data_IF_312507829636
#
_entry.id   IF_312507829636
#
_cell.length_a   1.000
_cell.length_b   1.000
_cell.length_c   1.000
_cell.angle_alpha   90.00
_cell.angle_beta   90.00
_cell.angle_gamma   90.00
#
_symmetry.space_group_name_H-M   'P 1'
#
loop_
_entity.id
_entity.type
_entity.pdbx_description
1 polymer ?
#
# COMPACT_ATOMS: atom_id res chain seq x y z
N UNK A 1 -38.89 -33.02 -0.64
CA UNK A 1 -38.35 -32.53 -2.16
C UNK A 1 -38.14 -30.95 -1.94
N UNK A 2 -37.39 -30.50 -1.73
CA UNK A 2 -36.96 -28.96 -1.63
C UNK A 2 -35.64 -28.68 -0.76
N UNK A 3 -34.14 -29.50 -1.24
CA UNK A 3 -32.92 -29.00 -0.63
C UNK A 3 -32.62 -27.63 -1.63
N UNK A 4 -32.50 -26.52 -0.27
CA UNK A 4 -32.64 -25.16 -0.90
C UNK A 4 -30.71 -24.87 -0.89
N UNK A 5 -30.18 -25.38 -2.16
CA UNK A 5 -28.72 -24.99 -2.22
C UNK A 5 -28.35 -23.96 -2.32
N UNK A 6 -27.47 -23.58 -1.13
CA UNK A 6 -27.06 -22.12 -0.91
C UNK A 6 -26.12 -22.02 -2.34
N UNK A 7 -26.61 -20.90 -2.57
CA UNK A 7 -25.58 -20.52 -3.85
C UNK A 7 -24.31 -20.41 -3.34
N UNK A 8 -23.12 -20.68 -4.31
CA UNK A 8 -21.98 -20.49 -3.92
C UNK A 8 -21.90 -18.75 -4.37
N UNK A 9 -21.64 -18.04 -3.14
CA UNK A 9 -21.42 -16.43 -3.52
C UNK A 9 -19.62 -16.36 -3.94
N UNK A 10 -19.67 -15.71 -4.84
CA UNK A 10 -18.39 -15.76 -5.77
C UNK A 10 -17.37 -14.68 -4.65
N UNK A 11 -16.03 -15.37 -4.69
CA UNK A 11 -14.75 -14.45 -4.15
C UNK A 11 -14.43 -13.35 -4.91
N UNK A 12 -15.19 -12.35 -3.75
CA UNK A 12 -14.72 -11.14 -4.24
C UNK A 12 -13.21 -10.82 -3.53
N UNK A 13 -12.24 -11.21 -5.00
CA UNK A 13 -10.89 -11.16 -4.36
C UNK A 13 -10.37 -9.05 -4.20
N UNK A 14 -10.82 -8.80 -2.65
CA UNK A 14 -10.48 -7.63 -2.82
C UNK A 14 -8.91 -7.23 -2.29
N UNK A 15 -8.23 -6.96 -3.93
CA UNK A 15 -6.49 -6.29 -3.40
C UNK A 15 -6.92 -5.79 -2.45
N UNK A 16 -6.10 -5.88 -1.35
CA UNK A 16 -5.61 -5.39 -0.24
C UNK A 16 -5.18 -4.02 -0.42
N UNK A 17 -5.52 -2.87 -1.10
CA UNK A 17 -4.30 -1.38 -1.26
C UNK A 17 -3.78 -1.36 -2.04
N UNK A 18 -4.61 -0.57 -3.14
CA UNK A 18 -3.88 0.53 -3.77
C UNK A 18 -2.88 1.78 -3.21
N UNK A 19 -2.75 1.37 -1.56
CA UNK A 19 -2.21 2.01 -1.22
C UNK A 19 -0.89 0.87 -0.07
N UNK A 20 -0.10 0.63 -1.29
CA UNK A 20 0.80 -0.24 -0.49
C UNK A 20 2.18 0.94 -0.73
N UNK A 21 2.88 0.81 0.80
CA UNK A 21 3.73 1.86 0.75
C UNK A 21 5.14 1.86 0.15
N UNK A 22 5.22 0.82 -0.81
CA UNK A 22 6.08 1.15 -1.67
C UNK A 22 5.84 1.69 -3.11
N UNK A 23 4.52 1.34 -3.66
CA UNK A 23 4.02 2.77 -4.62
C UNK A 23 3.54 4.09 -3.86
N UNK A 24 3.42 4.21 -2.87
CA UNK A 24 3.35 5.86 -2.12
C UNK A 24 4.46 6.58 -1.98
N UNK A 25 5.65 5.89 -1.22
CA UNK A 25 7.05 5.98 -1.33
C UNK A 25 7.93 6.25 -2.86
N UNK A 26 7.65 5.12 -3.41
CA UNK A 26 7.89 5.27 -5.18
C UNK A 26 7.51 6.61 -6.28
N UNK A 27 6.16 6.54 -5.59
CA UNK A 27 5.42 8.00 -6.76
C UNK A 27 6.00 8.94 -6.03
N UNK A 28 6.05 9.55 -4.72
CA UNK A 28 6.34 11.00 -3.57
C UNK A 28 7.54 11.11 -4.41
N UNK A 29 8.66 9.80 -4.06
CA UNK A 29 10.24 10.36 -4.30
C UNK A 29 10.50 10.52 -5.90
N UNK A 30 9.09 9.81 -7.00
CA UNK A 30 9.46 10.34 -8.37
C UNK A 30 8.87 11.50 -8.45
N UNK A 31 7.58 11.98 -7.94
CA UNK A 31 7.20 13.63 -8.14
C UNK A 31 8.02 14.66 -7.82
N UNK A 32 8.59 14.21 -6.61
CA UNK A 32 9.87 14.96 -6.27
C UNK A 32 11.31 15.40 -6.83
N UNK A 33 11.55 13.98 -7.07
CA UNK A 33 12.56 14.59 -8.46
C UNK A 33 12.13 14.97 -9.94
N UNK A 34 11.25 14.61 -10.13
CA UNK A 34 10.54 15.62 -11.53
C UNK A 34 10.67 16.65 -11.23
N UNK A 35 10.08 17.19 -10.18
CA UNK A 35 9.66 18.77 -9.65
C UNK A 35 11.85 19.21 -9.58
N UNK A 36 12.57 18.54 -8.80
CA UNK A 36 14.27 18.85 -8.51
C UNK A 36 14.62 19.20 -10.24
N UNK A 37 14.45 18.53 -11.21
CA UNK A 37 14.70 18.75 -12.49
C UNK A 37 14.10 19.85 -13.15
N UNK A 38 12.75 20.41 -12.94
CA UNK A 38 12.39 21.21 -13.15
C UNK A 38 12.71 22.28 -12.83
N UNK A 39 13.16 22.36 -11.51
CA UNK A 39 13.75 23.44 -10.59
C UNK A 39 14.86 23.70 -11.56
N UNK A 40 16.17 22.77 -11.86
CA UNK A 40 16.89 22.99 -12.79
C UNK A 40 16.90 23.74 -13.90
N UNK A 41 15.86 23.74 -14.82
CA UNK A 41 15.46 24.33 -16.13
C UNK A 41 14.93 25.73 -15.72
N UNK A 42 13.86 26.10 -14.63
CA UNK A 42 12.86 26.98 -14.64
C UNK A 42 13.30 27.97 -13.53
N UNK A 43 14.45 26.97 -12.65
CA UNK A 43 14.67 28.04 -11.05
C UNK A 43 15.76 28.43 -10.76
N UNK A 44 15.92 29.90 -10.39
CA UNK A 44 17.42 30.66 -10.21
C UNK A 44 18.12 29.54 -9.10
N UNK A 45 19.10 29.17 -9.14
CA UNK A 45 20.20 28.51 -7.83
C UNK A 45 20.12 29.29 -6.50
N UNK A 46 19.76 30.44 -6.91
CA UNK A 46 20.13 31.40 -5.26
C UNK A 46 21.28 31.35 -5.13
N UNK A 47 21.63 32.28 -3.91
CA UNK A 47 22.28 32.27 -3.14
C UNK A 47 22.80 31.06 -2.23
N UNK A 48 23.90 30.65 -1.31
CA UNK A 48 24.54 29.53 -0.40
C UNK A 48 24.21 30.92 0.86
N UNK A 49 23.40 31.01 1.81
CA UNK A 49 23.69 31.35 3.26
C UNK A 49 24.59 31.54 4.02
N UNK A 50 25.62 30.69 3.48
CA UNK A 50 26.64 30.80 4.01
C UNK A 50 28.29 30.92 4.05
N UNK A 51 28.47 31.16 2.25
CA UNK A 51 29.25 31.65 1.64
C UNK A 51 29.02 32.99 0.99
N UNK A 52 27.85 33.35 0.58
CA UNK A 52 27.34 34.50 -0.44
C UNK A 52 27.82 34.11 -1.67
N UNK A 53 27.83 32.87 -2.08
CA UNK A 53 28.44 32.57 -3.41
C UNK A 53 26.61 32.00 -4.55
N UNK A 54 26.88 32.15 -5.80
CA UNK A 54 25.77 31.14 -6.18
C UNK A 54 26.16 29.67 -6.09
N UNK A 55 24.90 29.10 -6.06
CA UNK A 55 24.59 27.68 -5.99
C UNK A 55 24.36 27.51 -7.55
N UNK A 56 24.98 26.09 -7.74
CA UNK A 56 25.17 25.59 -8.77
C UNK A 56 23.95 25.07 -9.06
N UNK A 57 23.17 25.36 -10.02
CA UNK A 57 22.13 24.69 -10.58
C UNK A 57 21.67 23.16 -10.81
N UNK A 58 22.86 22.48 -10.94
CA UNK A 58 23.36 21.20 -11.31
C UNK A 58 23.25 20.32 -9.97
N UNK A 59 23.06 20.93 -8.91
CA UNK A 59 23.04 20.24 -7.82
C UNK A 59 21.78 19.62 -7.57
N UNK A 60 20.45 20.76 -7.99
CA UNK A 60 18.87 19.88 -8.50
C UNK A 60 19.02 18.63 -9.23
N UNK A 61 19.45 18.56 -10.46
CA UNK A 61 19.96 18.13 -11.55
C UNK A 61 20.46 16.73 -10.53
N UNK A 62 21.57 16.50 -9.90
CA UNK A 62 22.06 15.32 -9.31
C UNK A 62 21.02 15.41 -8.55
N UNK A 63 20.75 15.35 -7.50
CA UNK A 63 19.68 14.98 -6.77
C UNK A 63 18.57 14.29 -7.62
N UNK A 64 17.56 14.97 -8.07
CA UNK A 64 16.42 15.02 -8.88
C UNK A 64 16.75 13.67 -9.62
N UNK A 65 18.02 13.46 -10.45
CA UNK A 65 18.73 12.28 -10.83
C UNK A 65 18.57 10.86 -10.49
N UNK A 66 19.18 10.81 -9.24
CA UNK A 66 19.11 9.85 -8.16
C UNK A 66 18.03 9.74 -7.67
N UNK A 67 17.11 10.52 -7.07
CA UNK A 67 15.43 10.47 -6.50
C UNK A 67 14.85 9.24 -7.66
N UNK A 68 15.22 9.82 -9.23
CA UNK A 68 14.13 9.20 -9.80
C UNK A 68 14.72 7.50 -10.22
N UNK A 69 16.41 7.55 -10.03
CA UNK A 69 16.66 6.06 -10.26
C UNK A 69 15.92 5.20 -8.98
N UNK A 70 16.21 5.74 -7.90
CA UNK A 70 15.59 4.96 -6.61
C UNK A 70 13.88 5.35 -6.67
N UNK A 71 13.15 6.02 -7.20
CA UNK A 71 11.95 5.62 -7.22
C UNK A 71 11.82 4.72 -8.97
N UNK A 72 12.21 4.50 -9.34
CA UNK A 72 12.26 3.57 -10.61
C UNK A 72 12.61 2.05 -10.27
N UNK A 73 13.37 1.95 -9.19
CA UNK A 73 14.14 0.67 -8.53
C UNK A 73 12.67 0.42 -7.65
N UNK A 74 11.96 1.03 -6.47
CA UNK A 74 10.74 0.75 -6.31
C UNK A 74 9.57 0.12 -6.72
N UNK A 75 9.55 1.30 -7.85
CA UNK A 75 8.10 0.87 -8.60
C UNK A 75 8.54 -0.31 -9.31
N UNK A 76 9.30 -0.70 -9.63
CA UNK A 76 10.00 -2.19 -10.75
C UNK A 76 9.92 -3.11 -9.90
N UNK A 77 10.13 -3.23 -8.12
CA UNK A 77 10.53 -3.62 -7.09
C UNK A 77 8.90 -4.01 -6.70
N UNK A 78 7.84 -3.05 -6.64
CA UNK A 78 6.59 -3.20 -6.05
C UNK A 78 6.18 -4.18 -7.42
N UNK A 79 6.17 -3.48 -8.30
CA UNK A 79 5.42 -4.56 -9.62
C UNK A 79 6.11 -6.14 -9.81
N UNK A 80 7.07 -6.41 -9.29
CA UNK A 80 7.81 -7.55 -8.67
C UNK A 80 7.66 -8.27 -7.84
N UNK A 81 6.63 -7.81 -7.07
CA UNK A 81 6.42 -8.48 -5.66
C UNK A 81 4.92 -8.00 -5.10
N UNK A 82 4.21 -8.06 -5.63
CA UNK A 82 3.00 -7.99 -5.22
C UNK A 82 2.33 -8.29 -4.38
N UNK A 83 1.59 -7.71 -3.29
CA UNK A 83 1.11 -8.40 -1.59
C UNK A 83 -0.64 -8.53 -1.83
N UNK A 84 -0.82 -9.88 -2.07
CA UNK A 84 -1.72 -10.26 -2.29
C UNK A 84 -2.49 -10.66 -0.88
N UNK A 85 -3.37 -9.96 -0.44
CA UNK A 85 -3.78 -10.51 1.02
C UNK A 85 -5.20 -11.40 0.56
N UNK A 86 -5.25 -12.37 0.91
CA UNK A 86 -6.62 -13.14 1.13
C UNK A 86 -7.74 -12.90 1.72
N UNK A 87 -9.02 -12.69 1.68
CA UNK A 87 -9.47 -12.02 2.45
C UNK A 87 -10.76 -13.20 3.31
N UNK A 88 -10.17 -14.59 2.81
CA UNK A 88 -10.81 -15.62 3.26
C UNK A 88 -10.70 -15.64 5.10
N UNK A 89 -9.08 -15.45 4.97
CA UNK A 89 -9.22 -15.97 6.33
C UNK A 89 -9.68 -14.76 7.54
N UNK A 90 -10.27 -13.33 7.13
CA UNK A 90 -11.01 -12.76 8.20
C UNK A 90 -12.82 -12.82 8.21
N UNK A 91 -13.26 -13.71 7.35
CA UNK A 91 -14.38 -14.43 7.22
C UNK A 91 -14.74 -15.73 8.28
N UNK A 92 -13.60 -16.56 8.45
CA UNK A 92 -14.20 -17.55 8.87
C UNK A 92 -14.14 -17.02 10.74
N UNK A 93 -13.46 -16.19 11.22
CA UNK A 93 -13.15 -15.53 12.51
C UNK A 93 -14.61 -15.06 12.95
N UNK A 94 -15.51 -14.15 11.58
CA UNK A 94 -16.72 -13.65 12.29
C UNK A 94 -17.85 -15.01 11.95
N UNK A 95 -17.84 -15.82 11.18
CA UNK A 95 -18.57 -16.78 10.67
C UNK A 95 -19.10 -17.62 11.98
N UNK A 96 -18.71 -17.86 12.90
CA UNK A 96 -19.06 -18.96 13.84
C UNK A 96 -20.11 -18.35 15.38
N UNK A 97 -20.87 -17.45 15.48
CA UNK A 97 -21.80 -17.37 16.35
C UNK A 97 -22.90 -18.72 16.72
N UNK A 98 -22.56 -20.00 15.76
CA UNK A 98 -23.27 -20.65 16.05
C UNK A 98 -22.91 -21.91 16.81
N UNK A 99 -21.52 -22.27 17.18
CA UNK A 99 -20.94 -22.38 18.15
C UNK A 99 -20.77 -22.40 19.13
N UNK A 100 -21.37 -21.01 19.70
CA UNK A 100 -21.09 -20.66 21.09
C UNK A 100 -22.87 -20.73 21.47
N UNK A 101 -23.73 -20.85 20.22
CA UNK A 101 -25.10 -20.92 21.13
C UNK A 101 -25.14 -22.92 21.47
N UNK A 102 -24.53 -23.86 20.72
CA UNK A 102 -24.51 -24.68 20.80
C UNK A 102 -24.16 -25.61 21.94
N UNK A 103 -22.97 -24.82 22.48
CA UNK A 103 -21.88 -24.89 24.18
C UNK A 103 -23.40 -24.72 25.12
N UNK A 104 -23.91 -23.30 25.20
CA UNK A 104 -24.82 -23.16 26.40
C UNK A 104 -26.01 -24.10 26.37
N UNK A 105 -26.77 -24.79 25.02
CA UNK A 105 -27.76 -25.26 25.36
C UNK A 105 -27.18 -26.89 25.91
N UNK A 106 -26.28 -27.12 25.76
CA UNK A 106 -25.94 -28.54 26.05
C UNK A 106 -25.36 -29.02 27.88
N UNK A 107 -25.61 -27.42 28.10
CA UNK A 107 -25.09 -27.26 29.51
C UNK A 107 -26.30 -27.36 30.59
N UNK A 108 -27.45 -27.51 30.07
CA UNK A 108 -28.94 -27.46 31.23
C UNK A 108 -29.47 -28.58 31.09
N UNK A 109 -29.26 -29.74 30.42
CA UNK A 109 -29.66 -30.92 29.82
C UNK A 109 -29.27 -32.13 30.92
N UNK A 110 -28.61 -31.84 32.30
CA UNK A 110 -28.07 -33.08 32.94
C UNK A 110 -27.70 -32.35 34.85
N UNK A 111 -29.09 -31.28 35.27
CA UNK A 111 -29.39 -30.83 36.46
C UNK A 111 -31.27 -31.05 36.49
N UNK A 112 -31.01 -32.03 36.67
CA UNK A 112 -32.43 -32.53 36.97
C UNK A 112 -32.67 -34.35 37.47
#
# INVERSE_FOLDING_TARGET
>A
MSEKTPAAQGTSQQHAGAFDLRNVIGALLGLYGIVLIACFFFLDPGINPDTGSLKEPADNLYSGLAMLAVAAIMMLWARLRPIVVDTSAAQDAAGDPAAASGAAANSNAGRD
#
